data_IF_910835752009
#
_entry.id   IF_910835752009
#
_cell.length_a   1.000
_cell.length_b   1.000
_cell.length_c   1.000
_cell.angle_alpha   90.00
_cell.angle_beta   90.00
_cell.angle_gamma   90.00
#
_symmetry.space_group_name_H-M   'P 1'
#
loop_
_entity.id
_entity.type
_entity.pdbx_description
1 polymer ?
#
# COMPACT_ATOMS: atom_id res chain seq x y z
N UNK A 1 20.91 -9.97 11.38
CA UNK A 1 19.92 -9.72 10.92
C UNK A 1 19.71 -10.56 9.78
N UNK A 2 18.88 -11.68 9.88
CA UNK A 2 18.87 -13.08 8.27
C UNK A 2 18.03 -11.57 7.26
N UNK A 3 18.83 -11.30 6.07
CA UNK A 3 17.97 -10.67 4.98
C UNK A 3 17.42 -10.98 3.71
N UNK A 4 17.72 -12.83 3.65
CA UNK A 4 17.09 -13.37 3.03
C UNK A 4 15.47 -14.16 3.26
N UNK A 5 15.56 -13.77 4.29
CA UNK A 5 13.94 -14.46 5.40
C UNK A 5 13.25 -13.06 5.89
N UNK A 6 12.93 -11.87 5.22
CA UNK A 6 12.07 -10.67 5.72
C UNK A 6 10.80 -10.95 5.64
N UNK A 7 9.77 -10.63 6.26
CA UNK A 7 8.48 -10.64 6.00
C UNK A 7 8.31 -9.23 6.54
N UNK A 8 6.85 -8.83 6.06
CA UNK A 8 5.95 -7.45 6.25
C UNK A 8 4.79 -7.60 6.86
N UNK A 9 4.19 -6.68 8.47
CA UNK A 9 3.28 -6.93 8.38
C UNK A 9 2.44 -5.44 9.16
N UNK A 10 1.07 -5.35 8.75
CA UNK A 10 0.53 -4.32 9.60
C UNK A 10 -1.14 -4.18 9.43
N UNK A 11 -1.46 -3.13 10.25
CA UNK A 11 -3.12 -3.48 10.79
C UNK A 11 -3.18 -1.92 10.21
N UNK A 12 -4.37 -1.35 10.03
CA UNK A 12 -4.88 -0.02 9.05
C UNK A 12 -4.08 0.75 8.05
N UNK A 13 -3.50 1.76 8.32
CA UNK A 13 -2.32 2.16 7.11
C UNK A 13 -1.04 1.73 7.30
N UNK A 14 -0.93 0.63 7.88
CA UNK A 14 0.12 -0.07 8.15
C UNK A 14 -0.04 -1.54 7.00
N UNK A 15 -1.43 -2.08 7.21
CA UNK A 15 -1.68 -2.71 6.52
C UNK A 15 -1.86 -2.31 5.05
N UNK A 16 -1.85 -1.24 4.19
CA UNK A 16 -1.73 -0.51 3.45
C UNK A 16 -0.35 -0.37 3.02
N UNK A 17 0.62 -0.54 4.06
CA UNK A 17 2.20 -0.29 3.53
C UNK A 17 2.82 -1.61 2.88
N UNK A 18 1.86 -2.59 3.95
CA UNK A 18 2.41 -4.51 4.13
C UNK A 18 2.33 -4.50 2.43
N UNK A 19 1.20 -4.08 2.30
CA UNK A 19 1.08 -4.50 0.86
C UNK A 19 1.94 -3.88 -0.38
N UNK A 20 1.73 -2.56 -0.31
CA UNK A 20 2.54 -1.58 -0.87
C UNK A 20 4.27 -2.34 -1.00
N UNK A 21 4.65 -2.50 0.34
CA UNK A 21 5.94 -2.53 -0.06
C UNK A 21 6.31 -4.59 -0.81
N UNK A 22 5.45 -4.82 -1.15
CA UNK A 22 5.14 -6.58 -1.53
C UNK A 22 5.33 -5.92 -3.37
N UNK A 23 4.04 -4.98 -3.28
CA UNK A 23 4.76 -4.62 -5.02
C UNK A 23 5.59 -3.74 -5.43
N UNK A 24 6.22 -2.84 -4.14
CA UNK A 24 7.43 -2.06 -4.52
C UNK A 24 8.78 -2.61 -4.63
N UNK A 25 9.01 -4.07 -3.72
CA UNK A 25 10.32 -4.75 -3.49
C UNK A 25 9.71 -6.18 -3.58
N UNK A 26 9.60 -6.91 -4.40
CA UNK A 26 8.89 -8.03 -4.25
C UNK A 26 10.03 -9.15 -4.17
N UNK A 27 11.38 -8.79 -4.87
CA UNK A 27 12.69 -9.55 -4.59
C UNK A 27 12.97 -9.32 -2.54
N UNK A 28 12.62 -8.75 -1.93
CA UNK A 28 13.18 -8.58 -0.53
C UNK A 28 12.33 -8.76 0.63
N UNK A 29 10.76 -8.55 0.03
CA UNK A 29 10.15 -9.19 1.34
C UNK A 29 9.47 -10.60 0.62
N UNK A 30 9.39 -11.55 1.21
CA UNK A 30 8.71 -12.72 1.00
C UNK A 30 7.85 -13.07 1.24
N UNK A 31 6.53 -12.31 2.39
CA UNK A 31 6.07 -12.84 3.11
C UNK A 31 5.06 -11.47 3.29
N UNK A 32 3.95 -11.08 3.09
CA UNK A 32 3.43 -9.61 3.13
C UNK A 32 1.69 -10.50 4.24
N UNK A 33 1.81 -9.68 5.29
CA UNK A 33 0.33 -9.92 6.30
C UNK A 33 -0.23 -8.33 6.30
N UNK A 34 -1.31 -7.97 5.86
CA UNK A 34 -2.48 -6.93 5.86
C UNK A 34 -3.62 -7.65 6.37
N UNK A 35 -3.97 -6.51 7.12
CA UNK A 35 -4.71 -6.29 8.09
C UNK A 35 -5.59 -4.94 8.19
N UNK A 36 -6.95 -5.17 7.37
CA UNK A 36 -8.23 -3.79 7.59
C UNK A 36 -7.45 -2.30 6.58
N UNK A 37 -5.95 -2.83 5.84
CA UNK A 37 -5.73 -1.72 5.06
C UNK A 37 -6.54 -1.19 4.04
N UNK A 38 -6.34 0.18 3.83
CA UNK A 38 -7.28 0.75 2.42
C UNK A 38 -6.16 0.71 1.31
N UNK A 39 -6.68 0.17 0.20
CA UNK A 39 -5.79 -0.35 -1.08
C UNK A 39 -5.77 0.85 -2.26
N UNK A 40 -6.55 1.68 -1.91
CA UNK A 40 -7.44 2.50 -2.60
C UNK A 40 -7.44 3.69 -1.88
N UNK A 41 -6.97 4.68 -2.18
CA UNK A 41 -7.53 6.01 -1.56
C UNK A 41 -8.27 6.77 -2.11
N UNK A 42 -9.08 6.50 -3.14
CA UNK A 42 -10.43 6.75 -3.82
C UNK A 42 -11.54 5.96 -3.37
N UNK A 43 -11.60 5.48 -2.80
CA UNK A 43 -12.67 4.43 -2.15
C UNK A 43 -12.69 4.50 -0.49
N UNK A 44 -11.45 5.30 0.27
CA UNK A 44 -11.48 5.21 1.47
C UNK A 44 -12.47 6.81 2.39
N UNK A 45 -12.21 7.18 3.27
CA UNK A 45 -12.45 8.15 3.83
C UNK A 45 -11.95 9.68 2.97
N UNK A 46 -12.41 10.08 2.56
CA UNK A 46 -12.02 11.37 1.35
C UNK A 46 -11.44 12.42 2.71
N UNK A 47 -11.71 12.74 3.75
CA UNK A 47 -11.27 13.81 4.37
C UNK A 47 -10.22 13.29 4.48
N UNK A 48 -9.18 12.44 5.15
CA UNK A 48 -8.19 11.69 5.31
C UNK A 48 -7.54 11.90 4.03
N UNK A 49 -7.57 11.55 2.98
CA UNK A 49 -6.74 11.46 1.68
C UNK A 49 -6.59 13.03 0.84
N UNK A 50 -8.08 13.83 0.82
CA UNK A 50 -7.22 14.99 0.45
C UNK A 50 -6.65 15.86 2.13
N UNK A 51 -6.72 15.39 2.91
CA UNK A 51 -5.60 16.17 3.59
C UNK A 51 -4.31 16.14 2.89
N UNK A 52 -4.19 14.71 3.15
CA UNK A 52 -3.07 14.56 2.99
C UNK A 52 -2.32 13.98 1.56
N UNK A 53 -2.70 13.84 0.40
CA UNK A 53 -2.57 13.93 -0.85
C UNK A 53 -3.10 14.81 -1.71
N UNK A 54 -4.45 15.68 -1.20
CA UNK A 54 -4.60 16.87 -1.66
C UNK A 54 -6.09 16.89 -3.03
N UNK A 55 -6.83 17.58 -3.15
CA UNK A 55 -8.16 17.67 -3.74
C UNK A 55 -7.86 18.78 -4.63
N UNK A 56 -8.10 18.77 -6.08
CA UNK A 56 -8.93 17.56 -6.23
C UNK A 56 -8.13 16.17 -6.84
N UNK A 57 -8.64 15.13 -6.55
CA UNK A 57 -8.17 13.70 -7.32
C UNK A 57 -7.25 14.44 -8.00
N UNK A 58 -6.38 13.88 -8.28
CA UNK A 58 -5.30 13.44 -9.49
C UNK A 58 -4.57 12.50 -10.06
N UNK A 59 -4.03 12.12 -11.57
CA UNK A 59 -3.31 10.53 -11.63
C UNK A 59 -2.54 9.81 -10.39
N UNK A 60 -1.91 10.68 -9.33
CA UNK A 60 -1.14 10.14 -8.32
C UNK A 60 -1.90 9.29 -7.54
N UNK A 61 -3.11 9.17 -6.95
CA UNK A 61 -4.30 8.64 -6.43
C UNK A 61 -4.06 6.73 -7.22
N UNK A 62 -4.67 7.28 -8.48
CA UNK A 62 -4.12 5.76 -9.07
C UNK A 62 -2.89 5.04 -9.01
N UNK A 63 -1.97 5.84 -8.96
CA UNK A 63 -0.46 5.58 -9.38
C UNK A 63 0.10 4.50 -8.01
N UNK A 64 -0.03 5.07 -6.91
CA UNK A 64 0.01 4.50 -5.64
C UNK A 64 -0.76 3.72 -5.03
N UNK A 65 -2.52 3.22 -5.63
CA UNK A 65 -2.81 2.47 -5.52
C UNK A 65 -2.40 0.72 -5.31
N UNK A 66 -2.12 0.33 -4.61
CA UNK A 66 -2.36 -1.18 -4.78
C UNK A 66 -2.66 -1.91 -5.63
N UNK A 67 -4.12 -1.57 -5.78
CA UNK A 67 -5.16 -2.13 -6.71
C UNK A 67 -4.81 -2.36 -8.36
N UNK A 68 -4.49 -0.72 -8.71
CA UNK A 68 -3.46 -0.55 -9.80
C UNK A 68 -2.19 -1.41 -9.96
N UNK A 69 -1.51 -1.31 -9.07
CA UNK A 69 -0.36 -1.91 -8.80
C UNK A 69 -0.16 -3.19 -9.06
N UNK A 70 -1.34 -4.15 -8.51
CA UNK A 70 -1.61 -5.76 -8.20
C UNK A 70 -0.71 -6.42 -9.31
N UNK A 71 -0.86 -6.46 -10.51
CA UNK A 71 0.11 -7.02 -11.75
C UNK A 71 1.64 -6.86 -11.22
N UNK A 72 2.34 -6.47 -10.37
CA UNK A 72 3.50 -6.09 -10.20
C UNK A 72 4.19 -7.95 -9.15
N UNK A 73 3.16 -8.55 -9.00
CA UNK A 73 3.32 -9.85 -8.09
C UNK A 73 3.70 -10.85 -9.31
#
# INVERSE_FOLDING_TARGET
MDIDRVGIFGTSAGGYGAAHAMLVFPEFYKVGVTISGDHDARLDKAWWNEAYQGYPVQDDYAAQSNVTMAGRL
#
